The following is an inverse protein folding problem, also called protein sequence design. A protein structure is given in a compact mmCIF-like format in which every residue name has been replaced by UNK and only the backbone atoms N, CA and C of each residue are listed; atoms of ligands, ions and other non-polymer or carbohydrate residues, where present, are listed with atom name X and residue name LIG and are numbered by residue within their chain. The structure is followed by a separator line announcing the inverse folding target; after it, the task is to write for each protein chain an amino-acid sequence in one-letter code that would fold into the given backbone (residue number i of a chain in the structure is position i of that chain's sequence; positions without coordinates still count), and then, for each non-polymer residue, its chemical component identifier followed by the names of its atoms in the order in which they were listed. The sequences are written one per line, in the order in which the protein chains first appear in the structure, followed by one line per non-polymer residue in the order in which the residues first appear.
data_IF_531419721410
#
_entry.id   IF_531419721410
#
_cell.length_a   1.000
_cell.length_b   1.000
_cell.length_c   1.000
_cell.angle_alpha   90.00
_cell.angle_beta   90.00
_cell.angle_gamma   90.00
#
_symmetry.space_group_name_H-M   'P 1'
#
loop_
_entity.id
_entity.type
_entity.pdbx_description
1 polymer ?
#
# COMPACT_ATOMS: atom_id res chain seq x y z
N UNK A 1 13.85 37.82 -2.48
CA UNK A 1 14.68 36.69 -2.10
C UNK A 1 13.08 35.31 -1.61
N UNK A 2 12.96 34.64 -2.63
CA UNK A 2 11.87 33.32 -1.50
C UNK A 2 12.58 32.62 -0.64
N UNK A 3 12.28 33.06 0.17
CA UNK A 3 12.96 31.97 1.14
C UNK A 3 13.05 31.00 0.88
N UNK A 4 13.72 29.60 0.86
CA UNK A 4 13.49 28.25 0.04
C UNK A 4 12.43 27.25 0.91
N UNK A 5 11.58 26.92 0.53
CA UNK A 5 11.17 25.85 0.97
C UNK A 5 12.04 24.89 2.16
N UNK A 6 11.27 24.65 3.16
CA UNK A 6 11.86 23.78 4.16
C UNK A 6 11.73 22.56 3.47
N UNK A 7 13.13 21.80 3.76
CA UNK A 7 13.08 19.78 3.49
C UNK A 7 12.60 19.80 4.93
N UNK A 8 11.14 18.98 5.17
CA UNK A 8 9.69 18.46 5.79
C UNK A 8 10.83 16.62 6.26
N UNK A 9 10.97 16.63 7.00
CA UNK A 9 11.11 14.66 7.71
C UNK A 9 9.95 14.27 8.48
N UNK A 10 9.47 13.06 8.56
CA UNK A 10 8.75 13.28 9.96
C UNK A 10 9.00 11.15 9.38
N UNK A 11 8.66 10.76 11.04
CA UNK A 11 9.27 9.29 11.03
C UNK A 11 7.75 8.63 12.23
N UNK A 12 7.31 7.67 11.61
CA UNK A 12 5.88 7.10 12.08
C UNK A 12 6.52 5.61 12.19
N UNK A 13 5.08 4.97 12.89
CA UNK A 13 5.44 3.10 12.96
C UNK A 13 3.81 2.90 13.32
N UNK A 14 3.52 1.90 12.38
CA UNK A 14 2.01 1.50 13.01
C UNK A 14 2.08 0.24 13.16
N UNK A 15 1.40 -0.08 14.22
CA UNK A 15 0.88 -1.77 14.90
C UNK A 15 -0.11 -1.94 14.49
N UNK A 16 0.02 -3.01 13.27
CA UNK A 16 -1.64 -3.75 12.69
C UNK A 16 -1.68 -5.01 13.28
N UNK A 17 -2.61 -5.33 13.66
CA UNK A 17 -3.39 -6.91 13.60
C UNK A 17 -3.15 -7.69 12.78
N UNK A 18 -3.32 -7.12 11.49
CA UNK A 18 -2.78 -7.88 10.48
C UNK A 18 -2.58 -7.29 8.97
N UNK A 19 -1.42 -7.63 8.08
CA UNK A 19 -0.82 -7.50 6.68
C UNK A 19 -1.93 -7.33 5.82
N UNK A 20 -2.70 -6.37 5.66
CA UNK A 20 -3.95 -6.79 4.39
C UNK A 20 -3.25 -5.41 3.32
N UNK A 21 -2.86 -6.05 2.07
CA UNK A 21 -2.67 -5.21 0.76
C UNK A 21 -3.17 -5.57 -0.33
N UNK A 22 -4.50 -4.49 -0.83
CA UNK A 22 -4.88 -4.43 -2.30
C UNK A 22 -6.27 -5.52 -2.19
N UNK A 23 -6.52 -5.53 -1.27
CA UNK A 23 -7.46 -7.37 -1.31
C UNK A 23 -6.89 -8.92 -0.28
N UNK A 24 -5.62 -8.47 -0.02
CA UNK A 24 -4.78 -9.78 -0.24
C UNK A 24 -4.04 -9.66 1.58
N UNK A 25 -4.08 -10.74 2.20
CA UNK A 25 -3.65 -11.40 3.20
C UNK A 25 -2.04 -11.16 3.08
N UNK A 26 -1.48 -10.99 3.30
CA UNK A 26 0.29 -10.91 3.43
C UNK A 26 1.04 -10.99 4.84
N UNK A 27 -0.13 -11.18 5.97
CA UNK A 27 0.73 -11.61 7.21
C UNK A 27 -0.23 -11.22 8.66
N UNK A 28 0.09 -11.60 9.25
CA UNK A 28 -0.69 -11.44 10.46
C UNK A 28 0.43 -10.20 11.41
N UNK A 29 0.11 -9.93 12.93
CA UNK A 29 0.41 -8.76 13.41
C UNK A 29 1.65 -8.47 13.09
N UNK A 30 2.04 -6.72 12.59
CA UNK A 30 3.20 -6.39 12.01
C UNK A 30 3.34 -5.13 12.74
N UNK A 31 4.75 -4.58 12.87
CA UNK A 31 5.14 -3.32 13.02
C UNK A 31 5.39 -2.84 11.76
N UNK A 32 5.04 -1.56 10.98
CA UNK A 32 5.27 -1.04 9.98
C UNK A 32 5.77 0.82 9.69
N UNK A 33 7.13 0.58 10.55
CA UNK A 33 7.95 1.84 10.60
C UNK A 33 7.82 2.47 8.89
N UNK A 34 7.86 3.51 9.03
CA UNK A 34 7.83 4.86 7.79
C UNK A 34 8.96 5.75 8.44
N UNK A 35 9.76 6.04 7.36
CA UNK A 35 10.74 7.54 7.10
C UNK A 35 10.30 8.35 5.79
N UNK A 36 9.95 9.57 6.41
CA UNK A 36 9.55 9.94 4.91
C UNK A 36 10.47 11.68 4.82
N UNK A 37 10.79 11.85 3.68
CA UNK A 37 11.52 13.38 3.17
C UNK A 37 10.98 14.13 2.05
N UNK A 38 10.09 15.42 2.12
CA UNK A 38 9.56 16.32 1.71
C UNK A 38 10.05 17.46 1.54
N UNK A 39 9.82 17.63 0.13
CA UNK A 39 10.42 18.77 -0.74
C UNK A 39 10.10 19.65 -2.00
N UNK A 40 9.10 20.60 -1.55
CA UNK A 40 8.23 20.75 -2.60
C UNK A 40 7.97 20.34 -3.66
N UNK A 41 6.91 19.37 -3.10
CA UNK A 41 6.38 18.49 -3.61
C UNK A 41 7.01 16.93 -4.25
N UNK A 42 8.17 16.81 -4.02
CA UNK A 42 9.01 15.85 -4.05
C UNK A 42 8.87 15.15 -2.68
N UNK A 43 8.85 13.42 -2.89
CA UNK A 43 9.26 12.74 -1.45
C UNK A 43 9.72 11.72 -1.55
N UNK A 44 10.83 11.37 -0.32
CA UNK A 44 11.57 10.41 -0.89
C UNK A 44 10.74 9.29 0.51
N UNK A 45 10.54 8.21 0.56
CA UNK A 45 9.95 7.79 1.70
C UNK A 45 10.65 6.15 1.40
N UNK A 46 10.87 5.74 2.93
CA UNK A 46 11.51 4.20 3.02
C UNK A 46 9.96 3.72 4.21
N UNK A 47 9.66 2.60 3.96
CA UNK A 47 8.00 2.03 4.64
C UNK A 47 8.88 0.35 4.64
N UNK A 48 8.66 0.14 5.93
CA UNK A 48 8.97 -1.92 6.30
C UNK A 48 7.73 -1.94 7.08
N UNK A 49 7.65 -4.00 6.77
CA UNK A 49 6.71 -4.60 7.77
C UNK A 49 7.18 -5.48 8.33
N UNK A 50 7.26 -5.49 9.48
CA UNK A 50 8.17 -6.55 10.24
C UNK A 50 6.66 -7.34 11.20
N UNK A 51 6.68 -8.70 10.50
CA UNK A 51 5.52 -9.59 11.28
C UNK A 51 6.38 -10.02 13.01
N UNK A 52 5.72 -10.67 13.85
CA UNK A 52 5.88 -11.08 15.01
C UNK A 52 6.16 -12.96 15.26
N UNK A 53 6.37 -13.15 13.68
CA UNK A 53 6.67 -14.82 13.58
C UNK A 53 7.28 -15.05 12.84
N UNK A 54 7.96 -15.95 12.28
CA UNK A 54 9.14 -16.35 11.49
C UNK A 54 8.56 -16.81 10.22
N UNK A 55 6.71 -16.94 10.50
CA UNK A 55 6.34 -16.89 9.28
C UNK A 55 5.65 -15.78 8.42
N UNK A 56 5.98 -14.62 8.90
CA UNK A 56 5.56 -13.15 8.05
C UNK A 56 6.58 -13.30 7.37
N UNK A 57 6.31 -12.77 6.24
CA UNK A 57 6.82 -11.88 5.17
C UNK A 57 7.39 -10.73 5.76
N UNK A 58 8.83 -10.36 5.58
CA UNK A 58 9.25 -9.26 6.09
C UNK A 58 9.47 -8.22 4.56
N UNK A 59 9.16 -7.09 4.40
CA UNK A 59 9.20 -6.19 3.30
C UNK A 59 9.79 -4.83 4.04
N UNK A 60 10.56 -4.33 2.57
CA UNK A 60 10.86 -2.68 2.60
C UNK A 60 11.14 -2.28 1.20
N UNK A 61 10.31 -0.92 1.57
CA UNK A 61 9.26 -0.49 0.05
C UNK A 61 10.56 1.07 0.22
N UNK A 62 10.93 1.31 -0.88
CA UNK A 62 11.43 2.77 -1.15
C UNK A 62 10.84 3.35 -2.14
N UNK A 63 10.01 4.28 -1.90
CA UNK A 63 9.00 5.38 -2.60
C UNK A 63 10.09 6.77 -2.77
N UNK A 64 9.84 6.89 -4.62
CA UNK A 64 10.19 8.34 -4.87
C UNK A 64 8.69 8.86 -5.41
N UNK A 65 8.49 9.95 -4.93
CA UNK A 65 7.41 10.41 -5.22
C UNK A 65 7.16 11.75 -5.58
N UNK A 66 6.40 12.70 -6.41
CA UNK A 66 5.86 14.14 -6.39
C UNK A 66 4.44 14.17 -6.61
N UNK A 67 4.43 14.73 -6.21
CA UNK A 67 2.53 15.54 -6.05
C UNK A 67 2.56 17.18 -6.13
N UNK A 68 1.52 17.45 -6.97
CA UNK A 68 1.01 18.88 -7.44
C UNK A 68 0.02 19.13 -7.62
N UNK A 69 -0.92 20.02 -7.12
CA UNK A 69 -2.32 20.47 -7.62
C UNK A 69 -3.14 19.55 -8.17
N UNK A 70 -2.98 18.35 -6.71
CA UNK A 70 -4.10 17.37 -6.62
C UNK A 70 -3.39 15.82 -7.87
N UNK A 71 -2.37 16.06 -8.83
CA UNK A 71 -1.63 15.00 -9.17
C UNK A 71 -0.66 14.97 -8.73
N UNK A 72 0.23 13.30 -8.67
CA UNK A 72 0.64 12.20 -7.95
C UNK A 72 0.97 11.57 -9.08
N UNK A 73 2.55 11.42 -8.92
CA UNK A 73 3.21 10.33 -9.27
C UNK A 73 4.61 9.52 -8.39
N UNK A 74 4.82 7.95 -8.56
CA UNK A 74 5.54 7.64 -8.12
C UNK A 74 5.74 6.68 -8.54
N UNK A 75 7.37 6.57 -8.11
CA UNK A 75 7.58 4.80 -8.23
C UNK A 75 8.40 3.79 -6.98
N UNK A 76 8.03 3.17 -6.52
CA UNK A 76 7.99 2.12 -5.59
C UNK A 76 8.64 1.02 -5.83
N UNK A 77 10.08 0.64 -4.88
CA UNK A 77 10.70 -0.86 -5.01
C UNK A 77 10.77 -1.51 -3.88
N UNK A 78 9.62 -2.46 -4.28
CA UNK A 78 9.12 -3.43 -3.11
C UNK A 78 10.40 -4.19 -3.45
N UNK A 79 10.37 -4.87 -1.63
CA UNK A 79 11.40 -5.97 -1.32
C UNK A 79 10.50 -7.19 -0.37
N UNK A 80 10.65 -8.16 -0.43
CA UNK A 80 10.22 -9.01 0.42
C UNK A 80 11.17 -10.33 0.88
N UNK A 81 11.80 -10.54 1.88
CA UNK A 81 12.51 -11.60 2.16
C UNK A 81 12.10 -12.69 1.52
N UNK A 82 11.29 -13.35 0.70
CA UNK A 82 10.68 -14.74 -0.26
C UNK A 82 11.40 -15.13 -0.72
N UNK A 83 12.63 -14.75 -1.02
CA UNK A 83 14.00 -14.81 -2.18
C UNK A 83 14.68 -14.34 -1.65
N UNK A 84 15.49 -13.91 -2.86
CA UNK A 84 17.21 -13.40 -2.81
C UNK A 84 17.23 -12.23 -1.74
N UNK A 85 18.23 -11.93 -1.52
CA UNK A 85 18.29 -10.65 -0.63
C UNK A 85 18.52 -9.24 -0.79
N UNK A 86 18.31 -8.27 -0.33
CA UNK A 86 17.85 -6.95 -0.60
C UNK A 86 18.42 -6.67 -1.24
N UNK A 87 19.79 -6.47 -1.41
CA UNK A 87 21.08 -6.16 -2.73
C UNK A 87 21.07 -6.80 -3.61
N UNK A 88 20.53 -7.83 -4.24
CA UNK A 88 20.44 -8.67 -5.46
C UNK A 88 19.30 -8.26 -6.29
N UNK A 89 19.73 -7.44 -7.60
CA UNK A 89 18.64 -6.83 -8.17
C UNK A 89 19.15 -7.75 -9.78
N UNK A 90 19.35 -8.98 -9.89
CA UNK A 90 19.75 -9.76 -10.92
C UNK A 90 17.80 -9.78 -12.18
N UNK A 91 18.23 -9.26 -13.00
CA UNK A 91 17.14 -9.21 -14.07
C UNK A 91 15.72 -9.94 -13.86
N UNK A 92 16.48 -11.55 -13.62
CA UNK A 92 15.57 -12.36 -13.90
C UNK A 92 15.62 -12.78 -11.97
N UNK A 93 16.12 -12.78 -11.21
CA UNK A 93 16.13 -13.86 -10.17
C UNK A 93 16.28 -12.42 -8.93
N UNK A 94 15.65 -11.65 -9.10
CA UNK A 94 15.35 -10.79 -7.74
C UNK A 94 13.78 -10.66 -7.30
N UNK A 95 14.12 -10.08 -5.42
CA UNK A 95 12.80 -10.24 -5.04
C UNK A 95 11.95 -8.69 -5.28
N UNK A 96 12.78 -8.04 -5.51
CA UNK A 96 12.28 -6.66 -6.00
C UNK A 96 11.19 -6.47 -7.00
N UNK A 97 10.57 -5.99 -6.57
CA UNK A 97 9.46 -5.29 -7.76
C UNK A 97 9.09 -4.05 -7.95
N UNK A 98 9.49 -3.13 -9.44
CA UNK A 98 9.75 -2.03 -9.32
C UNK A 98 7.99 -1.37 -10.03
N UNK A 99 7.34 -1.01 -8.94
CA UNK A 99 5.90 -0.16 -9.55
C UNK A 99 5.65 1.11 -9.77
N UNK A 100 5.47 2.07 -11.02
CA UNK A 100 4.95 3.01 -11.25
C UNK A 100 3.39 3.70 -10.56
N UNK A 101 2.94 4.49 -10.27
CA UNK A 101 1.81 5.00 -9.94
C UNK A 101 1.55 6.35 -10.47
N UNK A 102 0.47 6.45 -11.25
CA UNK A 102 -0.24 8.12 -11.00
C UNK A 102 -1.61 8.12 -10.90
N UNK A 103 -1.97 9.15 -10.05
CA UNK A 103 -2.91 9.32 -9.42
C UNK A 103 -3.61 10.84 -9.73
N UNK A 104 -4.90 10.68 -9.31
CA UNK A 104 -5.37 12.10 -9.19
C UNK A 104 -6.57 12.59 -7.81
N UNK A 105 -6.30 13.60 -7.19
CA UNK A 105 -7.07 13.67 -6.08
C UNK A 105 -7.95 14.94 -6.55
N UNK A 106 -9.30 14.66 -6.37
CA UNK A 106 -10.08 15.13 -6.92
C UNK A 106 -10.89 16.43 -5.55
N UNK A 107 -10.10 16.39 -4.51
CA UNK A 107 -10.58 16.51 -2.81
C UNK A 107 -11.45 16.19 -2.13
N UNK A 108 -12.79 15.71 -3.06
CA UNK A 108 -13.62 14.84 -2.53
C UNK A 108 -13.37 13.11 -2.79
N UNK A 109 -12.60 13.01 -3.78
CA UNK A 109 -12.37 11.22 -3.89
C UNK A 109 -10.86 11.39 -4.64
N UNK A 110 -10.27 10.29 -4.55
CA UNK A 110 -8.91 9.73 -4.81
C UNK A 110 -8.86 9.15 -6.05
N UNK A 111 -8.39 8.95 -7.38
CA UNK A 111 -8.12 7.84 -8.47
C UNK A 111 -6.93 7.67 -8.29
N UNK A 112 -6.23 6.06 -8.71
CA UNK A 112 -5.19 6.16 -8.57
C UNK A 112 -4.92 4.74 -9.70
N UNK A 113 -3.81 4.59 -10.50
CA UNK A 113 -3.57 4.01 -11.19
C UNK A 113 -2.38 3.08 -10.72
N UNK A 114 -1.79 2.34 -10.72
CA UNK A 114 -0.07 1.30 -10.40
C UNK A 114 -0.66 -0.07 -11.63
N UNK A 115 1.27 0.15 -11.92
CA UNK A 115 2.21 -1.07 -12.70
C UNK A 115 3.05 -1.47 -12.15
N UNK A 116 3.50 -2.92 -12.13
CA UNK A 116 4.75 -3.45 -12.14
C UNK A 116 4.99 -3.07 -13.32
N UNK A 117 6.54 -2.38 -13.42
CA UNK A 117 7.47 -2.17 -14.78
C UNK A 117 8.76 -3.10 -14.94
N UNK A 118 8.88 -3.66 -13.43
CA UNK A 118 10.65 -3.87 -13.66
C UNK A 118 10.26 -5.02 -12.42
N UNK A 119 11.54 -6.33 -12.27
CA UNK A 119 11.50 -6.99 -10.94
C UNK A 119 10.83 -8.08 -11.76
N UNK A 120 10.28 -8.75 -10.35
CA UNK A 120 9.33 -10.22 -9.94
C UNK A 120 8.21 -10.02 -10.18
N UNK A 121 7.68 -8.95 -11.25
CA UNK A 121 6.51 -9.21 -11.71
C UNK A 121 6.17 -10.12 -11.89
N UNK A 122 4.27 -10.70 -12.01
CA UNK A 122 3.25 -11.43 -11.90
C UNK A 122 3.72 -12.02 -13.64
N UNK A 123 2.96 -13.01 -14.14
CA UNK A 123 2.79 -13.27 -15.01
C UNK A 123 1.42 -13.93 -15.89
N UNK A 124 1.16 -13.51 -17.16
CA UNK A 124 0.52 -13.85 -17.94
C UNK A 124 0.20 -15.64 -18.41
N UNK A 125 -1.08 -16.31 -18.31
CA UNK A 125 -1.24 -17.84 -18.65
C UNK A 125 -0.05 -17.87 -19.38
N UNK A 126 0.14 -17.35 -20.72
CA UNK A 126 1.71 -17.45 -21.23
C UNK A 126 2.68 -17.50 -20.84
N UNK A 127 3.01 -17.26 -19.30
CA UNK A 127 4.32 -17.12 -18.94
C UNK A 127 4.96 -15.90 -19.45
N UNK A 128 4.43 -14.71 -19.67
CA UNK A 128 4.80 -13.34 -20.12
C UNK A 128 4.84 -12.45 -19.20
N UNK A 129 5.22 -11.51 -18.48
CA UNK A 129 5.30 -10.40 -17.82
C UNK A 129 3.76 -10.04 -17.83
N UNK A 130 3.21 -9.95 -16.97
CA UNK A 130 1.62 -9.13 -17.26
C UNK A 130 1.65 -7.94 -16.84
N UNK A 131 2.99 -6.56 -16.22
CA UNK A 131 2.73 -5.29 -16.13
C UNK A 131 1.70 -5.58 -15.33
N UNK A 132 1.53 -6.05 -14.15
CA UNK A 132 0.68 -6.55 -13.01
C UNK A 132 0.24 -4.84 -12.51
N UNK A 133 -1.21 -4.70 -12.57
CA UNK A 133 -1.87 -3.27 -12.59
C UNK A 133 -2.98 -3.56 -11.75
N UNK A 134 -3.28 -1.96 -10.76
CA UNK A 134 -4.45 -2.00 -9.96
C UNK A 134 -4.78 -0.91 -10.23
N UNK A 135 -6.04 -0.59 -10.01
CA UNK A 135 -6.79 0.92 -9.95
C UNK A 135 -7.16 0.23 -8.30
N UNK A 136 -7.45 2.06 -7.52
CA UNK A 136 -8.10 2.24 -6.73
C UNK A 136 -8.76 3.45 -6.62
N UNK A 137 -9.96 3.87 -5.93
CA UNK A 137 -10.59 4.89 -5.70
C UNK A 137 -11.10 4.53 -4.47
N UNK A 138 -10.37 5.75 -3.71
CA UNK A 138 -10.26 6.69 -2.33
C UNK A 138 -11.70 7.50 -2.02
N UNK A 139 -12.29 7.41 -0.95
CA UNK A 139 -13.84 8.45 -0.76
C UNK A 139 -13.36 8.91 0.83
N UNK A 140 -12.79 9.74 0.98
CA UNK A 140 -12.63 10.06 2.86
C UNK A 140 -13.95 11.03 2.95
N UNK A 141 -14.50 10.90 3.94
CA UNK A 141 -15.25 11.29 4.56
C UNK A 141 -15.29 11.82 6.26
N UNK A 142 -15.71 12.76 7.12
CA UNK A 142 -16.16 12.55 8.47
C UNK A 142 -17.76 12.37 8.57
N UNK A 143 -17.68 11.66 9.96
CA UNK A 143 -19.14 11.69 10.42
C UNK A 143 -19.08 10.88 11.80
N UNK A 144 -19.64 11.89 12.31
CA UNK A 144 -19.84 11.66 14.06
C UNK A 144 -18.42 11.66 14.93
N UNK A 145 -17.52 12.31 14.22
CA UNK A 145 -15.91 12.92 15.14
C UNK A 145 -15.35 11.35 14.94
N UNK A 146 -15.57 10.85 13.40
CA UNK A 146 -14.27 10.02 13.54
C UNK A 146 -14.06 10.23 11.77
N UNK A 147 -13.05 9.56 11.38
CA UNK A 147 -12.62 10.14 9.92
C UNK A 147 -12.54 8.44 9.35
N UNK A 148 -13.84 8.81 8.49
CA UNK A 148 -13.91 7.37 7.45
C UNK A 148 -13.24 7.48 5.88
N UNK A 149 -13.01 6.17 5.08
CA UNK A 149 -12.28 6.22 3.89
C UNK A 149 -12.76 4.87 3.39
N UNK A 150 -13.39 5.30 2.43
CA UNK A 150 -14.18 3.92 1.46
C UNK A 150 -13.23 4.04 0.35
N UNK A 151 -12.74 2.69 0.05
CA UNK A 151 -12.05 1.99 -0.94
C UNK A 151 -12.38 1.06 -1.93
N UNK A 152 -12.17 1.25 -3.32
CA UNK A 152 -12.37 0.17 -3.95
C UNK A 152 -11.01 0.16 -5.10
N UNK A 153 -10.94 -1.24 -5.47
CA UNK A 153 -9.96 -1.52 -6.25
C UNK A 153 -10.01 -2.47 -6.93
N UNK A 154 -9.31 -2.97 -7.88
CA UNK A 154 -9.60 -3.64 -8.87
C UNK A 154 -8.23 -3.70 -10.11
N UNK A 155 -8.29 -5.68 -10.21
CA UNK A 155 -7.29 -5.62 -11.46
C UNK A 155 -7.37 -5.54 -12.89
N UNK A 156 -7.09 -4.77 -13.27
CA UNK A 156 -7.51 -4.43 -14.96
C UNK A 156 -7.55 -5.77 -16.31
N UNK A 157 -6.82 -6.79 -15.99
CA UNK A 157 -6.67 -7.67 -16.78
C UNK A 157 -5.49 -8.82 -16.29
N UNK A 158 -5.38 -10.03 -16.78
CA UNK A 158 -4.86 -11.30 -15.88
C UNK A 158 -2.72 -11.08 -15.79
N UNK A 159 -3.13 -11.63 -14.59
CA UNK A 159 -2.03 -11.62 -13.99
C UNK A 159 -1.89 -12.77 -13.01
N UNK A 160 -1.00 -13.02 -12.12
CA UNK A 160 -0.93 -14.44 -11.14
C UNK A 160 -0.13 -13.66 -9.87
N UNK A 161 -0.20 -12.03 -9.99
CA UNK A 161 0.47 -10.75 -9.14
C UNK A 161 -0.36 -10.88 -7.60
N UNK A 162 -2.03 -11.18 -8.28
CA UNK A 162 -3.27 -10.86 -7.30
C UNK A 162 -3.62 -11.67 -7.01
N UNK A 163 -4.43 -12.28 -5.67
CA UNK A 163 -5.31 -13.22 -5.47
C UNK A 163 -6.71 -12.46 -5.97
N UNK A 164 -7.20 -13.27 -7.02
CA UNK A 164 -8.32 -12.70 -7.42
C UNK A 164 -9.25 -13.72 -7.74
N UNK A 165 -8.87 -15.32 -7.47
CA UNK A 165 -9.93 -16.05 -7.02
C UNK A 165 -9.71 -16.84 -6.08
N UNK A 166 -10.76 -17.89 -5.92
CA UNK A 166 -10.42 -18.61 -4.51
C UNK A 166 -9.89 -19.95 -4.66
N UNK A 167 -9.28 -19.99 -5.47
CA UNK A 167 -8.45 -21.32 -5.41
C UNK A 167 -6.58 -20.57 -5.29
N UNK A 168 -6.20 -21.15 -4.00
CA UNK A 168 -4.94 -20.63 -4.37
C UNK A 168 -3.83 -21.06 -4.94
N UNK A 169 -3.31 -19.69 -5.15
CA UNK A 169 -2.33 -19.18 -5.87
C UNK A 169 -3.04 -19.06 -7.43
N UNK A 170 -3.99 -18.89 -7.67
CA UNK A 170 -4.63 -18.41 -9.18
C UNK A 170 -4.57 -16.92 -9.13
N UNK A 171 -3.91 -16.53 -9.98
CA UNK A 171 -4.95 -14.65 -10.53
C UNK A 171 -5.77 -14.36 -10.88
N UNK A 172 -5.59 -12.98 -11.23
CA UNK A 172 -7.04 -12.45 -11.96
C UNK A 172 -7.06 -13.02 -13.84
N UNK A 173 -8.20 -13.49 -14.20
CA UNK A 173 -7.97 -13.84 -15.68
C UNK A 173 -8.76 -12.85 -16.23
N UNK A 174 -8.62 -11.80 -15.77
CA UNK A 174 -9.21 -10.49 -16.73
C UNK A 174 -9.34 -9.24 -16.10
N UNK A 175 -10.64 -8.49 -15.86
CA UNK A 175 -10.84 -7.52 -14.88
C UNK A 175 -11.77 -8.05 -13.93
N UNK A 176 -10.94 -8.14 -12.37
CA UNK A 176 -11.76 -8.59 -11.09
C UNK A 176 -11.16 -7.40 -10.17
N UNK A 177 -12.88 -7.02 -9.74
CA UNK A 177 -12.50 -5.97 -8.34
C UNK A 177 -12.23 -7.47 -7.11
N UNK A 178 -10.94 -6.95 -6.73
CA UNK A 178 -10.17 -7.23 -5.73
C UNK A 178 -10.45 -6.77 -4.12
N UNK A 179 -10.54 -5.46 -4.50
CA UNK A 179 -10.74 -4.78 -3.00
C UNK A 179 -12.23 -4.27 -2.34
N UNK A 180 -12.64 -4.36 -1.75
CA UNK A 180 -13.77 -3.23 -1.27
C UNK A 180 -13.19 -2.70 0.36
N UNK A 181 -13.35 -1.55 0.39
CA UNK A 181 -13.00 -1.74 2.30
C UNK A 181 -13.01 -0.35 3.06
N UNK A 182 -14.06 -0.37 4.03
CA UNK A 182 -13.88 0.76 5.23
C UNK A 182 -13.37 0.77 6.22
N UNK A 183 -12.34 2.06 6.50
CA UNK A 183 -11.87 2.50 7.25
C UNK A 183 -12.62 3.36 8.30
N UNK A 184 -12.06 2.92 9.68
CA UNK A 184 -12.70 4.20 10.24
C UNK A 184 -11.34 4.76 10.93
N UNK A 185 -10.99 5.96 11.52
CA UNK A 185 -9.84 6.58 11.73
C UNK A 185 -10.63 7.17 13.24
N UNK A 186 -9.91 7.72 14.29
CA UNK A 186 -10.14 8.15 15.78
C UNK A 186 -8.70 8.52 16.30
N UNK A 187 -8.86 9.70 16.56
CA UNK A 187 -7.91 10.64 17.55
C UNK A 187 -8.13 10.41 18.88
N UNK A 188 -7.25 9.54 19.54
CA UNK A 188 -7.60 9.05 21.07
C UNK A 188 -6.57 10.06 21.84
N UNK A 189 -7.35 11.08 22.85
CA UNK A 189 -6.60 11.98 23.40
C UNK A 189 -5.97 10.98 24.41
N UNK A 190 -4.60 11.23 24.80
CA UNK A 190 -3.69 10.59 25.66
C UNK A 190 -3.32 11.06 27.24
N UNK A 191 -2.86 12.35 26.57
CA UNK A 191 -2.54 13.21 27.63
C UNK A 191 -3.06 14.50 26.91
N UNK A 192 -2.53 15.89 27.45
CA UNK A 192 -2.92 16.94 27.08
C UNK A 192 -1.91 17.44 25.89
N UNK A 193 -0.89 16.79 25.55
CA UNK A 193 0.16 17.01 24.78
C UNK A 193 0.49 16.16 23.41
N UNK A 194 -0.30 14.55 23.85
CA UNK A 194 -0.17 13.16 22.86
C UNK A 194 -1.72 12.79 22.70
N UNK A 195 -2.48 12.98 21.03
CA UNK A 195 -3.11 11.72 20.67
C UNK A 195 -2.69 10.89 20.17
N UNK A 196 -3.59 9.77 20.29
CA UNK A 196 -2.90 8.62 19.62
C UNK A 196 -4.24 7.85 18.47
N UNK A 197 -3.75 8.17 17.05
CA UNK A 197 -5.06 7.57 16.23
C UNK A 197 -4.85 5.86 16.14
N UNK A 198 -5.95 5.58 16.35
CA UNK A 198 -6.82 4.25 16.33
C UNK A 198 -7.75 4.29 15.42
N UNK A 199 -7.31 3.18 14.83
CA UNK A 199 -8.14 2.64 13.44
C UNK A 199 -8.75 1.49 13.46
N UNK A 200 -9.57 0.79 12.97
CA UNK A 200 -10.13 0.04 12.42
C UNK A 200 -10.35 -0.47 10.84
N UNK A 201 -10.12 -1.41 9.92
CA UNK A 201 -10.54 -1.52 8.52
C UNK A 201 -11.20 -2.60 8.36
N UNK A 202 -12.52 -3.05 7.84
CA UNK A 202 -12.69 -4.05 7.20
C UNK A 202 -12.54 -4.09 5.37
N UNK A 203 -11.89 -5.15 5.19
CA UNK A 203 -11.79 -5.39 3.82
C UNK A 203 -12.25 -6.78 2.99
N UNK A 204 -13.08 -6.63 2.05
CA UNK A 204 -13.55 -7.41 1.38
C UNK A 204 -12.96 -8.07 -0.28
N UNK A 205 -12.61 -9.27 -0.41
CA UNK A 205 -12.00 -9.14 -1.83
C UNK A 205 -13.12 -10.08 -2.70
N UNK A 206 -13.97 -9.74 -3.51
CA UNK A 206 -15.39 -9.70 -4.04
C UNK A 206 -14.61 -11.18 -5.40
N UNK A 207 -13.79 -11.22 -5.44
CA UNK A 207 -12.85 -12.37 -6.46
C UNK A 207 -12.71 -13.42 -5.57
N UNK A 208 -12.00 -13.47 -4.20
CA UNK A 208 -11.97 -14.76 -3.62
C UNK A 208 -12.81 -14.82 -2.61
N UNK A 209 -13.99 -14.10 -2.41
CA UNK A 209 -15.16 -13.85 -1.20
C UNK A 209 -14.47 -13.75 -0.15
N UNK A 210 -12.69 -13.20 0.05
CA UNK A 210 -12.48 -13.19 1.51
C UNK A 210 -12.81 -12.40 1.78
N UNK A 211 -12.87 -12.04 3.32
CA UNK A 211 -13.06 -10.82 4.30
C UNK A 211 -11.88 -10.56 5.48
N UNK A 212 -11.75 -9.42 5.71
CA UNK A 212 -10.28 -9.32 6.55
C UNK A 212 -10.82 -8.29 7.71
N UNK A 213 -10.52 -8.11 8.49
CA UNK A 213 -9.99 -7.18 9.59
C UNK A 213 -9.60 -6.86 10.30
N UNK A 214 -8.99 -5.40 10.17
CA UNK A 214 -7.87 -4.41 10.47
C UNK A 214 -7.50 -3.99 11.24
N UNK A 215 -7.55 -4.29 12.94
CA UNK A 215 -6.96 -2.88 13.91
C UNK A 215 -5.99 -2.43 14.22
N UNK A 216 -5.57 -1.45 14.11
CA UNK A 216 -4.35 -0.74 14.23
C UNK A 216 -4.10 0.49 15.16
N UNK A 217 -2.99 1.12 15.23
CA UNK A 217 -2.75 2.29 16.13
C UNK A 217 -1.39 2.30 15.21
N UNK A 218 -1.41 4.09 15.22
CA UNK A 218 -0.16 5.02 14.48
C UNK A 218 0.93 5.98 15.62
N UNK A 219 1.90 5.26 15.72
CA UNK A 219 2.76 6.74 16.54
C UNK A 219 3.60 7.48 15.20
N UNK A 220 3.39 8.41 15.38
CA UNK A 220 3.99 10.03 14.45
C UNK A 220 4.95 10.94 15.23
N UNK A 221 6.24 11.13 15.00
CA UNK A 221 6.67 12.22 15.06
C UNK A 221 7.45 13.18 14.20
#
# INVERSE_FOLDING_TARGET
VQAGEKVEASVGADLVSRYVWRGQDLGGVSVQPTIELGWNGLSLSAWGSVGFTREDTEEIDLTLGYERGGFSVSVTDYWTNEGPGYFHYGAHSTSHVFEAQVGYDFGWAALNWYTNFAGGDGQTESGKRAYSSFLSVNVPFALAGIDWNVEAGAVPWATDYYNATDEESSGANGFEVTEVSLQATKELPVTTSFTLPVFARVTWNPATEGAYFVFGLSLGF
#
